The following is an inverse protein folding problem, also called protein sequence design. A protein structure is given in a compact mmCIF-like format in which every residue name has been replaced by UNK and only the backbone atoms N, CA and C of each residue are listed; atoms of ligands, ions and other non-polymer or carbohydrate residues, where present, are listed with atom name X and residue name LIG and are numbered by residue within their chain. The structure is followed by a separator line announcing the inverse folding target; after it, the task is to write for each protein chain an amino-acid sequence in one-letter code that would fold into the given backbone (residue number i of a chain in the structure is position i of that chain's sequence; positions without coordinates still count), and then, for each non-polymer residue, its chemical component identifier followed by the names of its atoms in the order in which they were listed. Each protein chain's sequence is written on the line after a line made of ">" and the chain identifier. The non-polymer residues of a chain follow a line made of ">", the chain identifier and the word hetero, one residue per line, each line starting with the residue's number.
data_IF_894683727148
#
_entry.id   IF_894683727148
#
_cell.length_a   1.000
_cell.length_b   1.000
_cell.length_c   1.000
_cell.angle_alpha   90.00
_cell.angle_beta   90.00
_cell.angle_gamma   90.00
#
_symmetry.space_group_name_H-M   'P 1'
#
loop_
_entity.id
_entity.type
_entity.pdbx_description
1 polymer ?
#
# COMPACT_ATOMS: atom_id res chain seq x y z
N UNK A 1 -0.73 -19.03 -10.13
CA UNK A 1 0.02 -18.06 -10.54
C UNK A 1 -0.10 -16.93 -9.51
N UNK A 2 0.05 -16.86 -8.39
CA UNK A 2 0.10 -15.88 -7.42
C UNK A 2 0.35 -14.62 -8.16
N UNK A 3 -0.80 -13.79 -8.27
CA UNK A 3 -0.55 -12.35 -8.93
C UNK A 3 0.11 -11.29 -7.42
N UNK A 4 1.44 -11.25 -7.95
CA UNK A 4 1.86 -10.21 -7.08
C UNK A 4 1.73 -9.21 -7.58
N UNK A 5 0.96 -7.92 -6.45
CA UNK A 5 0.18 -6.81 -6.89
C UNK A 5 0.96 -5.76 -5.68
N UNK A 6 1.20 -4.66 -6.23
CA UNK A 6 1.43 -3.69 -5.28
C UNK A 6 0.47 -2.28 -5.50
N UNK A 7 -0.42 -2.71 -4.37
CA UNK A 7 -1.35 -1.08 -3.94
C UNK A 7 -0.71 -0.25 -3.74
N UNK A 8 -1.49 1.16 -3.95
CA UNK A 8 -0.94 2.42 -3.56
C UNK A 8 -2.36 2.77 -3.05
N UNK A 9 -2.57 3.41 -1.81
CA UNK A 9 -3.79 4.39 -1.73
C UNK A 9 -3.67 5.74 -1.46
N UNK A 10 -4.45 6.73 -2.67
CA UNK A 10 -4.30 7.74 -2.13
C UNK A 10 -5.77 8.12 -1.51
N UNK A 11 -5.99 8.78 -0.60
CA UNK A 11 -7.32 9.19 0.45
C UNK A 11 -7.65 10.62 -0.32
N UNK A 12 -6.63 11.39 -0.94
CA UNK A 12 -7.13 12.99 -1.48
C UNK A 12 -7.29 13.04 -2.96
N UNK A 13 -6.74 12.27 -3.51
CA UNK A 13 -6.91 12.27 -5.28
C UNK A 13 -7.73 11.67 -5.64
N UNK A 14 -9.24 12.21 -6.36
CA UNK A 14 -9.97 11.91 -6.18
C UNK A 14 -10.34 11.78 -7.86
N UNK A 15 -10.95 10.90 -8.74
CA UNK A 15 -11.01 11.15 -10.08
C UNK A 15 -12.39 10.69 -10.53
N UNK A 16 -13.60 11.12 -10.96
CA UNK A 16 -14.43 10.87 -11.42
C UNK A 16 -14.80 10.23 -13.01
N UNK A 17 -15.70 9.65 -13.14
CA UNK A 17 -15.61 8.44 -14.52
C UNK A 17 -15.38 9.43 -15.66
N UNK A 18 -15.77 10.86 -15.88
CA UNK A 18 -15.66 11.53 -16.86
C UNK A 18 -13.86 11.45 -17.22
N UNK A 19 -12.85 12.19 -15.63
CA UNK A 19 -11.88 12.27 -15.51
C UNK A 19 -10.84 11.04 -15.92
N UNK A 20 -11.32 10.21 -15.06
CA UNK A 20 -11.13 8.77 -15.76
C UNK A 20 -10.75 8.61 -18.10
N UNK A 21 -11.57 8.92 -18.22
CA UNK A 21 -11.70 8.92 -19.63
C UNK A 21 -10.83 9.95 -20.15
N UNK A 22 -10.98 10.74 -19.76
CA UNK A 22 -10.29 12.32 -19.90
C UNK A 22 -8.70 12.50 -20.06
N UNK A 23 -8.89 12.03 -18.60
CA UNK A 23 -7.22 12.94 -18.41
C UNK A 23 -6.20 11.32 -18.27
N UNK A 24 -7.17 10.27 -17.73
CA UNK A 24 -6.08 8.89 -18.20
C UNK A 24 -6.09 7.70 -19.30
N UNK A 25 -7.53 8.36 -19.76
CA UNK A 25 -7.37 7.61 -21.12
C UNK A 25 -6.87 8.52 -22.24
N UNK A 26 -5.89 10.10 -21.82
CA UNK A 26 -5.49 10.97 -23.30
C UNK A 26 -4.27 11.00 -22.80
N UNK A 27 -3.32 10.70 -23.79
CA UNK A 27 -1.52 11.46 -23.38
C UNK A 27 -1.54 12.48 -23.28
N UNK A 28 -0.91 13.31 -22.79
CA UNK A 28 -0.32 14.82 -22.50
C UNK A 28 -1.72 15.93 -21.94
N UNK A 29 -2.31 14.94 -21.29
CA UNK A 29 -3.85 15.76 -20.65
C UNK A 29 -3.58 15.85 -19.27
N UNK A 30 -3.85 17.03 -18.05
CA UNK A 30 -3.35 16.56 -16.77
C UNK A 30 -4.77 17.54 -15.76
N UNK A 31 -5.63 17.15 -15.33
CA UNK A 31 -6.23 17.44 -14.56
C UNK A 31 -5.37 18.65 -13.69
N UNK A 32 -4.06 18.53 -13.47
CA UNK A 32 -3.66 19.67 -12.15
C UNK A 32 -3.57 21.05 -13.04
N UNK A 33 -3.36 20.76 -14.52
CA UNK A 33 -3.08 21.92 -15.47
C UNK A 33 -4.46 22.72 -15.63
N UNK A 34 -5.48 21.99 -15.75
CA UNK A 34 -6.64 22.87 -16.33
C UNK A 34 -7.20 23.39 -14.62
N UNK A 35 -6.81 22.91 -13.48
CA UNK A 35 -7.15 23.14 -12.24
C UNK A 35 -6.08 24.66 -11.88
N UNK A 36 -5.27 24.50 -11.98
CA UNK A 36 -4.06 25.42 -11.92
C UNK A 36 -4.90 26.80 -13.04
N UNK A 37 -5.67 27.08 -14.42
CA UNK A 37 -5.91 27.49 -14.78
C UNK A 37 -7.17 28.06 -14.45
N UNK A 38 -7.82 27.46 -13.85
CA UNK A 38 -9.44 27.76 -13.51
C UNK A 38 -8.84 28.69 -11.69
N UNK A 39 -7.71 28.15 -11.08
CA UNK A 39 -7.55 29.04 -10.00
C UNK A 39 -7.25 30.20 -10.33
N UNK A 40 -7.20 31.16 -11.28
CA UNK A 40 -6.69 31.99 -11.72
C UNK A 40 -6.15 33.49 -10.84
N UNK A 41 -6.62 33.53 -9.19
CA UNK A 41 -6.31 34.27 -8.64
C UNK A 41 -5.97 34.72 -7.00
N UNK A 42 -5.55 33.60 -5.89
CA UNK A 42 -5.92 33.30 -4.98
C UNK A 42 -4.84 31.87 -4.31
N UNK A 43 -3.77 30.98 -4.68
CA UNK A 43 -3.17 30.76 -4.02
C UNK A 43 -2.00 30.39 -4.47
N UNK A 44 -0.55 30.67 -3.69
CA UNK A 44 0.55 30.09 -3.85
C UNK A 44 0.57 28.64 -3.28
N UNK A 45 0.07 28.22 -4.69
CA UNK A 45 -0.37 26.45 -4.81
C UNK A 45 0.75 26.21 -6.02
N UNK A 46 2.03 25.52 -5.48
CA UNK A 46 2.81 24.91 -5.57
C UNK A 46 2.87 23.50 -6.28
N UNK A 47 1.89 23.34 -7.99
CA UNK A 47 1.31 21.93 -7.99
C UNK A 47 2.23 21.51 -9.06
N UNK A 48 2.53 20.53 -9.13
CA UNK A 48 3.75 19.42 -9.92
C UNK A 48 2.82 18.86 -10.95
N UNK A 49 3.57 18.06 -12.26
CA UNK A 49 3.02 16.96 -12.88
C UNK A 49 1.87 17.78 -13.70
N UNK A 50 2.12 18.94 -14.70
CA UNK A 50 1.61 19.74 -15.73
C UNK A 50 1.18 18.97 -17.24
N UNK A 51 2.35 18.22 -17.29
CA UNK A 51 2.12 17.41 -18.69
C UNK A 51 1.27 16.17 -18.83
N UNK A 52 0.90 15.73 -17.74
CA UNK A 52 -0.12 14.52 -17.52
C UNK A 52 0.17 13.25 -18.35
N UNK A 53 1.87 13.10 -18.33
CA UNK A 53 2.40 11.86 -19.05
C UNK A 53 3.13 10.54 -17.54
N UNK A 54 3.36 11.43 -16.60
CA UNK A 54 3.97 10.69 -15.14
C UNK A 54 3.02 9.42 -14.94
N UNK A 55 1.81 9.42 -15.23
CA UNK A 55 1.37 8.27 -14.76
C UNK A 55 1.34 7.15 -15.88
N UNK A 56 2.03 7.00 -17.20
CA UNK A 56 2.38 6.11 -18.24
C UNK A 56 3.47 5.59 -17.45
N UNK A 57 4.44 6.03 -17.16
CA UNK A 57 5.80 5.53 -16.40
C UNK A 57 5.66 4.25 -15.40
N UNK A 58 4.23 4.10 -14.74
CA UNK A 58 3.69 2.78 -13.89
C UNK A 58 4.08 1.44 -15.00
N UNK A 59 3.74 1.67 -16.29
CA UNK A 59 4.19 0.53 -17.21
C UNK A 59 5.99 -0.10 -17.34
N UNK A 60 6.73 1.16 -17.09
CA UNK A 60 7.79 0.89 -16.91
C UNK A 60 8.35 -0.55 -15.69
N UNK A 61 7.48 -0.57 -14.83
CA UNK A 61 7.74 -2.08 -13.66
C UNK A 61 6.95 -2.50 -13.58
N UNK A 62 5.17 -2.43 -14.46
CA UNK A 62 4.25 -3.11 -14.56
C UNK A 62 3.59 -3.25 -15.93
N UNK A 63 2.64 -4.82 -15.85
CA UNK A 63 1.85 -5.26 -16.94
C UNK A 63 0.87 -4.42 -17.25
N UNK A 64 0.29 -4.59 -15.58
CA UNK A 64 -1.33 -4.05 -16.07
C UNK A 64 -1.11 -2.82 -14.68
N UNK A 65 -1.88 -1.69 -14.89
CA UNK A 65 -2.34 -0.78 -14.03
C UNK A 65 -4.01 -0.98 -13.80
N UNK A 66 -4.75 -1.18 -12.59
CA UNK A 66 -5.60 -0.89 -12.18
C UNK A 66 -5.94 0.23 -11.57
N UNK A 67 -6.89 0.83 -11.43
CA UNK A 67 -7.40 2.18 -10.82
C UNK A 67 -8.58 2.12 -10.42
N UNK A 68 -9.04 2.17 -9.15
CA UNK A 68 -10.15 2.31 -8.20
C UNK A 68 -9.99 3.52 -8.15
N UNK A 69 -11.05 4.32 -8.07
CA UNK A 69 -11.74 5.88 -7.50
C UNK A 69 -12.95 6.07 -7.27
N UNK A 70 -13.62 6.27 -6.10
CA UNK A 70 -14.31 6.98 -5.51
C UNK A 70 -14.63 8.62 -5.24
N UNK A 71 -15.57 8.81 -6.15
CA UNK A 71 -15.83 10.26 -5.71
C UNK A 71 -16.90 10.86 -4.66
N UNK A 72 -17.43 11.44 -4.13
CA UNK A 72 -18.45 11.61 -3.38
C UNK A 72 -19.82 11.85 -3.55
N UNK A 73 -19.40 12.50 -4.99
CA UNK A 73 -20.76 12.84 -6.16
C UNK A 73 -21.17 12.26 -7.27
N UNK A 74 -20.13 10.89 -6.76
CA UNK A 74 -20.18 9.31 -7.73
C UNK A 74 -20.28 8.26 -7.49
N UNK A 75 -20.37 7.29 -8.85
CA UNK A 75 -20.24 5.68 -8.03
C UNK A 75 -18.73 5.44 -7.93
N UNK A 76 -18.63 4.43 -7.54
CA UNK A 76 -17.00 3.62 -7.51
C UNK A 76 -16.60 2.96 -8.79
N UNK A 77 -15.97 3.67 -9.22
CA UNK A 77 -15.36 3.04 -10.56
C UNK A 77 -13.91 2.20 -10.78
N UNK A 78 -13.64 1.27 -11.51
CA UNK A 78 -12.33 0.68 -12.16
C UNK A 78 -11.85 1.09 -12.99
N UNK A 79 -10.99 1.65 -13.18
CA UNK A 79 -10.26 1.58 -14.93
C UNK A 79 -8.96 0.43 -14.59
N UNK A 80 -9.01 -0.06 -15.93
CA UNK A 80 -7.88 -1.57 -16.31
C UNK A 80 -7.11 -0.77 -17.37
N UNK A 81 -5.80 -1.21 -17.27
CA UNK A 81 -4.85 -0.91 -18.65
C UNK A 81 -3.86 -1.70 -18.65
N UNK A 82 -3.10 -2.15 -19.80
CA UNK A 82 -2.26 -3.08 -19.28
C UNK A 82 -1.55 -2.62 -20.92
N UNK A 83 -1.32 -1.69 -20.67
CA UNK A 83 -0.08 -0.90 -21.65
C UNK A 83 -0.38 -0.52 -22.92
N UNK A 84 -1.60 -1.47 -23.60
CA UNK A 84 -1.97 -1.47 -25.15
C UNK A 84 -2.93 -0.26 -25.36
N UNK A 85 -3.12 -0.13 -26.32
CA UNK A 85 -4.21 1.22 -27.06
C UNK A 85 -5.58 1.09 -26.29
N UNK A 86 -5.71 0.15 -25.37
CA UNK A 86 -7.19 0.36 -24.58
C UNK A 86 -7.33 0.28 -23.32
N UNK A 87 -8.46 0.39 -22.53
CA UNK A 87 -8.45 0.71 -21.75
C UNK A 87 -9.90 -0.31 -21.11
N UNK A 88 -10.16 0.02 -20.00
CA UNK A 88 -11.81 -0.49 -19.71
C UNK A 88 -12.25 0.14 -18.34
N UNK A 89 -13.18 0.67 -18.25
CA UNK A 89 -13.95 1.19 -16.73
C UNK A 89 -15.08 0.41 -16.57
N UNK A 90 -15.65 0.36 -15.44
CA UNK A 90 -16.43 -0.86 -15.11
C UNK A 90 -17.11 -0.50 -13.56
N UNK A 91 -18.36 -0.06 -13.16
CA UNK A 91 -18.54 -0.05 -11.98
C UNK A 91 -17.96 -1.17 -11.11
N UNK A 92 -17.12 -0.29 -9.70
CA UNK A 92 -16.43 -1.19 -8.76
C UNK A 92 -17.82 -1.54 -7.88
N UNK A 93 -17.40 -3.09 -7.37
CA UNK A 93 -18.23 -3.70 -6.50
C UNK A 93 -17.77 -4.73 -5.56
N UNK A 94 -16.32 -4.45 -5.44
CA UNK A 94 -15.42 -4.84 -4.17
C UNK A 94 -15.32 -4.19 -3.29
N UNK A 95 -14.47 -4.03 -2.41
CA UNK A 95 -14.00 -2.85 -1.18
C UNK A 95 -14.08 -1.53 -1.00
N UNK A 96 -15.54 -1.51 -0.35
CA UNK A 96 -15.95 0.36 -0.61
C UNK A 96 -15.05 0.82 0.03
N UNK A 97 -14.76 1.96 -0.92
CA UNK A 97 -13.87 2.89 -0.49
C UNK A 97 -14.84 4.36 -0.28
N UNK A 98 -14.55 4.74 0.76
CA UNK A 98 -15.29 5.86 1.02
C UNK A 98 -14.85 6.95 -0.15
N UNK A 99 -13.94 7.35 0.44
CA UNK A 99 -13.36 8.46 -0.84
C UNK A 99 -12.06 8.31 -1.48
N UNK A 100 -11.30 8.80 -2.49
CA UNK A 100 -9.74 8.68 -2.86
C UNK A 100 -10.06 7.68 -4.11
N UNK A 101 -8.37 7.22 -4.29
CA UNK A 101 -8.35 6.70 -5.58
C UNK A 101 -6.62 5.48 -4.65
N UNK A 102 -7.21 4.40 -5.56
CA UNK A 102 -6.25 2.88 -5.24
C UNK A 102 -6.00 2.20 -6.39
N UNK A 103 -4.68 2.91 -6.86
CA UNK A 103 -3.75 2.26 -7.68
C UNK A 103 -3.27 0.73 -7.44
N UNK A 104 -3.38 -0.37 -8.31
CA UNK A 104 -3.01 -1.35 -8.49
C UNK A 104 -2.25 -1.52 -9.14
N UNK A 105 -1.02 -1.84 -9.11
CA UNK A 105 0.34 -2.17 -10.00
C UNK A 105 0.41 -3.59 -10.08
N UNK A 106 0.12 -4.38 -11.36
CA UNK A 106 0.63 -5.94 -11.53
C UNK A 106 2.08 -5.96 -11.87
N UNK A 107 2.93 -6.03 -11.05
CA UNK A 107 4.27 -6.19 -11.74
C UNK A 107 4.91 -6.78 -12.45
N UNK A 108 5.52 -6.55 -13.09
CA UNK A 108 6.64 -7.94 -13.86
C UNK A 108 7.48 -8.23 -13.09
N UNK A 109 7.87 -9.75 -13.77
CA UNK A 109 8.36 -10.23 -13.09
C UNK A 109 9.64 -10.23 -12.45
N UNK A 110 10.76 -9.28 -13.86
CA UNK A 110 11.74 -8.75 -13.37
C UNK A 110 11.96 -7.38 -12.73
N UNK A 111 10.79 -7.01 -12.11
CA UNK A 111 10.62 -5.95 -11.23
C UNK A 111 10.11 -6.60 -10.01
N UNK A 112 10.10 -7.80 -9.37
CA UNK A 112 9.96 -8.23 -7.88
C UNK A 112 10.58 -7.47 -7.03
N UNK A 113 11.95 -6.63 -7.57
CA UNK A 113 12.80 -6.44 -6.29
C UNK A 113 11.72 -4.62 -5.77
N UNK A 114 10.67 -4.34 -6.35
CA UNK A 114 9.81 -3.36 -5.54
C UNK A 114 9.10 -3.98 -4.80
N UNK A 115 8.90 -5.34 -4.41
CA UNK A 115 8.22 -5.80 -3.03
C UNK A 115 8.82 -5.88 -2.03
N UNK A 116 10.50 -5.16 -2.01
CA UNK A 116 11.25 -5.94 -1.05
C UNK A 116 11.18 -4.07 -0.08
N UNK A 117 10.39 -4.68 1.41
CA UNK A 117 10.42 -3.29 1.90
C UNK A 117 11.95 -2.13 2.04
N UNK A 118 12.79 -2.65 1.97
CA UNK A 118 14.35 -2.04 1.88
C UNK A 118 14.12 -1.00 0.29
N UNK A 119 13.90 -1.83 -0.83
CA UNK A 119 14.15 -0.87 -1.71
C UNK A 119 12.61 0.33 -1.67
N UNK A 120 11.99 -0.05 -1.39
CA UNK A 120 11.01 0.62 -1.29
C UNK A 120 10.91 1.90 -0.46
N UNK A 121 11.53 1.78 0.37
CA UNK A 121 12.18 2.68 1.70
C UNK A 121 13.33 3.84 0.96
N UNK A 122 14.29 2.73 -0.05
CA UNK A 122 15.45 3.95 -0.70
C UNK A 122 14.70 4.88 -1.35
N UNK A 123 13.76 4.45 -2.73
CA UNK A 123 13.29 4.88 -3.60
C UNK A 123 12.43 5.91 -2.73
N UNK A 124 11.41 5.92 -1.67
CA UNK A 124 10.79 7.01 -1.09
C UNK A 124 11.42 8.28 -0.67
N UNK A 125 13.13 7.68 0.25
CA UNK A 125 13.66 8.76 0.48
C UNK A 125 14.52 9.43 -0.31
N UNK A 126 15.05 8.70 -1.49
CA UNK A 126 15.68 9.49 -2.60
C UNK A 126 14.48 10.46 -3.19
N UNK A 127 13.36 10.26 -3.39
CA UNK A 127 12.56 11.05 -4.28
C UNK A 127 11.55 11.43 -3.66
N UNK A 128 10.92 11.43 -2.21
CA UNK A 128 9.41 11.80 -1.87
C UNK A 128 9.51 12.40 -0.21
N UNK A 129 11.36 12.45 0.20
CA UNK A 129 11.32 12.44 1.11
C UNK A 129 10.53 14.12 1.46
N UNK A 130 10.41 15.39 0.80
CA UNK A 130 9.76 16.15 1.21
C UNK A 130 8.42 16.78 0.48
N UNK A 131 7.49 15.03 0.47
CA UNK A 131 6.30 15.74 0.51
C UNK A 131 5.55 16.25 1.44
N UNK A 132 4.50 16.97 1.25
CA UNK A 132 4.09 17.52 2.30
C UNK A 132 2.76 16.56 3.12
N UNK A 133 2.90 15.56 2.45
CA UNK A 133 1.78 14.68 2.91
C UNK A 133 2.58 13.53 3.09
N UNK A 134 1.84 12.90 4.51
CA UNK A 134 2.16 11.53 5.18
C UNK A 134 2.48 10.52 4.04
N UNK A 135 3.52 9.66 4.20
CA UNK A 135 3.78 8.83 3.05
C UNK A 135 3.62 7.27 4.30
N UNK A 136 3.13 6.19 4.07
CA UNK A 136 2.44 4.91 5.00
C UNK A 136 3.52 3.90 3.85
N UNK A 137 3.50 3.01 4.75
CA UNK A 137 4.18 1.84 4.00
C UNK A 137 3.49 0.75 5.15
N UNK A 138 2.76 -0.22 4.43
CA UNK A 138 2.39 -1.33 5.17
C UNK A 138 3.56 -2.29 5.42
N UNK A 139 3.67 -2.45 6.38
CA UNK A 139 4.75 -3.68 6.51
C UNK A 139 4.17 -5.05 7.54
N UNK A 140 4.61 -6.11 7.04
CA UNK A 140 4.71 -7.18 7.88
C UNK A 140 5.23 -7.51 8.69
N UNK A 141 5.02 -7.46 10.02
CA UNK A 141 6.11 -7.92 11.23
C UNK A 141 5.81 -9.12 12.01
N UNK A 142 6.98 -9.60 12.08
CA UNK A 142 6.51 -11.11 13.15
C UNK A 142 6.95 -10.65 14.59
N UNK A 143 6.28 -11.23 15.60
CA UNK A 143 6.26 -10.35 17.03
C UNK A 143 5.96 -12.09 17.85
N UNK A 144 6.80 -12.18 18.43
CA UNK A 144 6.47 -13.32 19.44
C UNK A 144 5.23 -12.79 20.59
N UNK A 145 4.38 -13.30 20.57
CA UNK A 145 3.19 -13.37 21.65
C UNK A 145 3.64 -14.21 22.78
N UNK A 146 4.30 -13.91 24.09
CA UNK A 146 3.43 -15.04 25.34
C UNK A 146 2.32 -15.59 25.62
N UNK A 147 1.99 -16.55 25.17
CA UNK A 147 0.25 -16.98 25.69
C UNK A 147 0.44 -18.02 26.97
N UNK A 148 -0.52 -17.67 27.63
CA UNK A 148 -0.37 -18.72 29.07
C UNK A 148 -1.30 -19.99 28.02
N UNK A 149 -0.79 -21.17 28.87
CA UNK A 149 -1.84 -22.34 27.95
C UNK A 149 -2.79 -22.72 27.73
N UNK A 150 -4.10 -21.70 28.79
CA UNK A 150 -5.38 -21.37 28.19
C UNK A 150 -5.73 -20.73 26.62
N UNK A 151 -4.99 -19.74 26.57
CA UNK A 151 -5.51 -19.18 24.94
C UNK A 151 -5.02 -20.32 23.96
N UNK A 152 -4.13 -21.01 23.90
CA UNK A 152 -3.08 -22.19 22.96
C UNK A 152 -4.20 -23.31 22.38
N UNK A 153 -5.41 -23.47 23.51
CA UNK A 153 -6.20 -24.65 23.54
C UNK A 153 -7.47 -24.21 22.41
N UNK A 154 -7.15 -23.25 22.50
CA UNK A 154 -8.78 -22.20 21.73
C UNK A 154 -8.53 -22.14 20.34
N UNK A 155 -6.87 -22.12 19.69
CA UNK A 155 -6.74 -21.96 18.62
C UNK A 155 -6.35 -23.02 17.47
N UNK A 156 -5.58 -24.45 18.70
CA UNK A 156 -5.63 -25.48 18.16
C UNK A 156 -7.33 -26.20 17.83
N UNK A 157 -8.07 -25.95 18.81
CA UNK A 157 -9.38 -26.26 17.64
C UNK A 157 -10.35 -26.00 16.64
N UNK A 158 -9.64 -24.54 16.73
CA UNK A 158 -9.80 -23.85 14.80
C UNK A 158 -8.97 -24.14 13.98
N UNK A 159 -7.91 -25.02 13.99
CA UNK A 159 -7.29 -25.46 13.03
C UNK A 159 -7.57 -27.03 12.42
N UNK A 160 -8.32 -27.52 13.63
CA UNK A 160 -8.61 -28.99 13.01
C UNK A 160 -9.53 -29.33 12.34
N UNK A 161 -10.46 -28.10 11.66
CA UNK A 161 -11.57 -28.27 11.36
C UNK A 161 -11.34 -27.96 9.45
N UNK A 162 -9.82 -28.51 9.24
CA UNK A 162 -9.84 -28.77 7.93
C UNK A 162 -9.52 -30.10 7.60
N UNK A 163 -9.90 -31.03 6.90
CA UNK A 163 -9.73 -32.15 6.52
C UNK A 163 -8.62 -32.40 5.40
N UNK A 164 -7.38 -33.07 5.70
CA UNK A 164 -7.69 -34.88 5.65
C UNK A 164 -6.11 -35.53 5.81
N UNK A 165 -5.50 -36.39 5.62
CA UNK A 165 -5.76 -37.73 6.12
C UNK A 165 -5.04 -38.72 7.16
N UNK A 166 -5.27 -39.28 8.41
CA UNK A 166 -4.41 -40.35 9.58
C UNK A 166 -3.93 -41.40 8.58
N UNK A 167 -3.05 -42.27 8.85
CA UNK A 167 -2.78 -43.25 8.77
C UNK A 167 -1.43 -43.71 9.57
N UNK A 168 -1.39 -44.02 11.26
CA UNK A 168 -1.26 -45.04 11.58
C UNK A 168 0.48 -44.99 11.95
N UNK A 169 0.61 -46.32 12.56
CA UNK A 169 0.79 -46.31 14.64
C UNK A 169 1.49 -47.39 15.49
N UNK A 170 1.77 -47.52 16.08
CA UNK A 170 2.42 -48.39 17.27
C UNK A 170 4.22 -48.25 17.04
N UNK A 171 4.81 -47.93 18.44
CA UNK A 171 4.17 -48.56 19.81
C UNK A 171 5.65 -48.47 20.70
N UNK A 172 4.84 -48.21 21.97
CA UNK A 172 5.59 -48.29 23.31
C UNK A 172 7.02 -48.26 23.71
N UNK A 173 7.06 -47.59 25.25
CA UNK A 173 7.45 -47.54 26.11
C UNK A 173 7.61 -46.53 26.87
N UNK A 174 7.65 -47.16 28.57
CA UNK A 174 7.42 -46.63 29.66
C UNK A 174 8.22 -45.89 30.73
N UNK A 175 7.06 -44.55 31.56
CA UNK A 175 7.27 -44.21 33.01
C UNK A 175 8.64 -43.50 33.09
N UNK A 176 9.49 -42.73 33.64
CA UNK A 176 10.27 -42.09 34.48
C UNK A 176 10.25 -40.59 34.39
N UNK A 177 9.60 -40.03 35.88
CA UNK A 177 10.34 -38.93 36.63
C UNK A 177 11.08 -37.98 36.45
N UNK A 178 11.01 -36.91 37.05
CA UNK A 178 11.69 -35.26 37.28
C UNK A 178 11.75 -34.29 35.97
N UNK A 179 11.04 -33.71 36.73
CA UNK A 179 11.77 -31.85 36.78
C UNK A 179 12.39 -31.06 35.85
N UNK A 180 11.42 -30.34 34.60
CA UNK A 180 12.32 -29.70 33.48
C UNK A 180 10.92 -28.43 33.42
N UNK A 181 11.29 -27.18 33.51
CA UNK A 181 10.17 -26.21 33.36
C UNK A 181 9.69 -26.56 32.36
N UNK A 182 8.58 -26.00 32.57
CA UNK A 182 7.30 -24.97 31.56
C UNK A 182 8.32 -24.67 30.15
N UNK A 183 7.80 -25.44 29.48
CA UNK A 183 8.09 -25.66 27.99
C UNK A 183 7.28 -24.43 27.24
N UNK A 184 7.42 -23.25 27.72
CA UNK A 184 6.62 -22.07 26.95
C UNK A 184 6.77 -22.12 25.50
N UNK A 185 5.87 -22.44 24.80
CA UNK A 185 5.58 -22.69 22.99
C UNK A 185 5.28 -20.95 22.93
N UNK A 186 6.63 -20.80 22.27
CA UNK A 186 6.23 -19.39 21.62
C UNK A 186 5.73 -19.10 20.34
N UNK A 187 5.09 -18.95 20.06
CA UNK A 187 3.99 -18.58 18.72
C UNK A 187 4.62 -17.22 18.02
N UNK A 188 4.91 -17.75 16.65
CA UNK A 188 5.17 -16.44 15.84
C UNK A 188 3.88 -15.74 14.91
N UNK A 189 3.04 -14.54 15.87
CA UNK A 189 2.15 -14.03 14.80
C UNK A 189 2.89 -13.01 13.94
N UNK A 190 2.13 -13.16 12.61
CA UNK A 190 2.13 -12.29 11.62
C UNK A 190 1.25 -10.75 12.00
N UNK A 191 1.76 -10.02 11.89
CA UNK A 191 0.92 -8.43 12.23
C UNK A 191 1.07 -7.37 10.81
N UNK A 192 0.71 -6.87 10.74
CA UNK A 192 0.88 -5.97 9.38
C UNK A 192 0.90 -5.07 10.36
N UNK A 193 1.80 -3.75 10.17
CA UNK A 193 1.86 -2.33 10.90
C UNK A 193 2.01 -1.20 9.83
N UNK A 194 1.52 -0.28 9.62
CA UNK A 194 2.30 0.73 9.40
C UNK A 194 3.27 1.81 9.42
N UNK A 195 3.86 1.70 8.90
CA UNK A 195 5.29 2.96 8.87
C UNK A 195 5.32 3.86 8.27
N UNK A 196 5.32 5.24 8.68
CA UNK A 196 6.05 6.59 8.28
C UNK A 196 7.17 6.74 7.72
N UNK A 197 7.07 6.96 6.48
CA UNK A 197 8.56 7.12 5.55
C UNK A 197 9.21 8.49 5.41
N UNK A 198 8.16 9.84 5.61
CA UNK A 198 8.80 10.98 5.13
C UNK A 198 8.82 11.80 6.70
N UNK A 199 9.19 11.45 7.84
CA UNK A 199 9.26 12.42 8.73
C UNK A 199 10.01 13.60 8.87
N UNK A 200 10.65 13.61 7.94
CA UNK A 200 11.45 14.86 7.89
C UNK A 200 11.19 15.98 6.90
N UNK A 201 10.80 17.11 7.69
CA UNK A 201 9.78 17.99 7.16
C UNK A 201 10.56 19.30 6.58
N UNK A 202 10.52 19.59 5.28
CA UNK A 202 11.52 20.83 4.61
C UNK A 202 11.58 22.17 5.53
N UNK A 203 12.70 22.81 5.98
CA UNK A 203 12.50 23.48 6.69
C UNK A 203 12.77 25.14 5.66
N UNK A 204 13.37 25.09 4.67
CA UNK A 204 12.97 26.39 3.65
C UNK A 204 11.58 26.24 3.07
N UNK A 205 10.73 25.85 3.65
CA UNK A 205 9.47 26.08 3.39
C UNK A 205 8.72 27.11 4.94
N UNK A 206 9.56 27.38 5.73
CA UNK A 206 9.14 27.73 7.02
C UNK A 206 9.59 29.40 7.08
N UNK A 207 9.18 30.34 7.64
CA UNK A 207 9.79 31.13 7.56
C UNK A 207 10.72 31.84 8.47
N UNK A 208 11.36 32.19 7.58
CA UNK A 208 13.11 32.35 8.28
C UNK A 208 13.17 32.92 9.59
N UNK A 209 12.63 33.64 9.85
CA UNK A 209 12.18 33.85 11.25
C UNK A 209 12.12 33.24 12.54
N UNK A 210 10.90 31.75 11.76
CA UNK A 210 10.81 30.78 12.60
C UNK A 210 11.87 29.94 12.86
N UNK A 211 13.17 29.60 12.40
CA UNK A 211 13.52 28.59 12.07
C UNK A 211 15.10 28.72 13.30
N UNK A 212 15.13 27.95 14.28
CA UNK A 212 16.14 27.90 15.19
C UNK A 212 16.98 27.13 14.79
N UNK A 213 18.37 27.49 15.42
CA UNK A 213 19.60 26.64 14.63
C UNK A 213 19.09 25.16 15.18
N UNK A 214 18.26 24.88 16.33
CA UNK A 214 18.37 23.03 16.32
C UNK A 214 17.67 22.45 14.92
N UNK A 215 17.02 23.46 13.97
CA UNK A 215 16.16 22.84 12.96
C UNK A 215 17.14 23.40 11.69
N UNK A 216 18.30 23.67 11.83
CA UNK A 216 19.14 23.87 10.57
C UNK A 216 20.55 23.48 10.68
N UNK A 217 20.88 22.07 11.62
CA UNK A 217 21.90 20.94 12.36
C UNK A 217 21.24 19.96 11.59
#
# INVERSE_FOLDING_TARGET
>A
MTILSLPWIFNGIVIIKADLVNNLGTIAKSGTKAFMEALSARADMSMICLFGVGFYSAYLVADKVTVHSKHNDDEQYIWESSAGCSFTIKPDHGEPMSRGTKIVLHLKEDSMDYLVEKKVKEVVKKKSQFICYTIKLLVEKLRAKEMSDDEAEDEEKKDENEEKPKVEDVGEDEEADKEAGKKKKTIKEKYSADEELNKTKPVWTRNPDDISQKDTK
#
